data_IF_093804848400
#
_entry.id   IF_093804848400
#
_cell.length_a   1.000
_cell.length_b   1.000
_cell.length_c   1.000
_cell.angle_alpha   90.00
_cell.angle_beta   90.00
_cell.angle_gamma   90.00
#
_symmetry.space_group_name_H-M   'P 1'
#
loop_
_entity.id
_entity.type
_entity.pdbx_description
1 polymer ?
#
# COMPACT_ATOMS: atom_id res chain seq x y z
N UNK A 1 -13.46 22.58 10.44
CA UNK A 1 -12.78 23.41 9.10
C UNK A 1 -14.16 23.91 8.09
N UNK A 2 -14.76 24.56 7.90
CA UNK A 2 -15.80 24.28 6.88
C UNK A 2 -14.72 24.38 5.20
N UNK A 3 -14.34 23.47 4.85
CA UNK A 3 -14.15 23.48 3.15
C UNK A 3 -14.60 24.50 2.43
N UNK A 4 -13.97 25.47 2.10
CA UNK A 4 -14.55 26.28 1.12
C UNK A 4 -14.30 25.43 -0.31
N UNK A 5 -15.10 24.93 -1.24
CA UNK A 5 -14.67 23.96 -2.18
C UNK A 5 -14.05 24.87 -3.21
N UNK A 6 -13.10 24.69 -4.03
CA UNK A 6 -11.95 25.90 -4.86
C UNK A 6 -14.04 25.95 -6.21
N UNK A 7 -14.26 26.70 -6.72
CA UNK A 7 -15.32 26.50 -7.52
C UNK A 7 -14.57 27.27 -8.93
N UNK A 8 -15.02 26.66 -10.32
CA UNK A 8 -14.96 27.66 -11.40
C UNK A 8 -13.39 28.00 -11.82
N UNK A 9 -13.28 29.21 -12.05
CA UNK A 9 -11.72 29.48 -12.07
C UNK A 9 -10.31 28.99 -11.43
N UNK A 10 -10.67 29.25 -9.63
CA UNK A 10 -9.66 28.70 -9.07
C UNK A 10 -9.48 27.33 -9.05
N UNK A 11 -10.85 26.77 -9.27
CA UNK A 11 -10.43 24.98 -9.71
C UNK A 11 -9.67 24.67 -10.53
N UNK A 12 -10.16 25.31 -11.89
CA UNK A 12 -9.28 25.12 -12.90
C UNK A 12 -7.97 25.55 -12.93
N UNK A 13 -7.55 26.79 -12.71
CA UNK A 13 -5.90 26.77 -12.20
C UNK A 13 -5.43 25.94 -11.61
N UNK A 14 -5.60 25.15 -10.51
CA UNK A 14 -5.49 24.50 -9.71
C UNK A 14 -4.79 23.05 -10.32
N UNK A 15 -5.81 22.54 -11.22
CA UNK A 15 -6.00 21.25 -12.16
C UNK A 15 -5.34 21.41 -12.95
N UNK A 16 -5.19 22.49 -13.62
CA UNK A 16 -4.23 22.44 -15.33
C UNK A 16 -2.90 22.96 -14.80
N UNK A 17 -2.84 22.97 -13.29
CA UNK A 17 -0.96 23.25 -12.87
C UNK A 17 -0.93 21.64 -12.25
N UNK A 18 -1.46 20.90 -12.17
CA UNK A 18 -1.28 19.61 -11.59
C UNK A 18 -1.20 18.26 -12.38
N UNK A 19 -2.43 18.60 -13.36
CA UNK A 19 -2.46 17.25 -14.26
C UNK A 19 -1.98 17.62 -15.27
N UNK A 20 -1.22 16.78 -15.66
CA UNK A 20 -0.37 16.60 -17.28
C UNK A 20 -0.60 15.48 -17.81
N UNK A 21 -0.29 15.62 -18.86
CA UNK A 21 -0.08 14.25 -20.06
C UNK A 21 -1.32 14.20 -20.69
N UNK A 22 -1.89 12.91 -20.86
CA UNK A 22 -3.42 12.22 -21.02
C UNK A 22 -4.10 12.77 -20.20
N UNK A 23 -3.99 13.07 -18.50
CA UNK A 23 -4.86 13.96 -17.47
C UNK A 23 -5.21 15.27 -17.77
N UNK A 24 -4.50 16.23 -18.28
CA UNK A 24 -4.45 16.94 -18.96
C UNK A 24 -5.40 17.40 -20.06
N UNK A 25 -5.18 16.65 -20.97
CA UNK A 25 -5.71 16.64 -22.13
C UNK A 25 -7.34 16.25 -22.09
N UNK A 26 -7.80 15.37 -20.88
CA UNK A 26 -9.25 14.84 -21.14
C UNK A 26 -9.70 16.24 -20.49
N UNK A 27 -9.13 16.86 -19.27
CA UNK A 27 -9.39 18.25 -18.35
C UNK A 27 -10.16 19.28 -19.82
N UNK A 28 -9.65 19.44 -20.78
CA UNK A 28 -10.15 20.21 -21.93
C UNK A 28 -11.44 19.04 -22.34
N UNK A 29 -11.68 18.50 -22.26
CA UNK A 29 -12.63 17.37 -23.34
C UNK A 29 -13.80 18.09 -22.32
N UNK A 30 -13.90 17.61 -21.06
CA UNK A 30 -14.96 17.42 -20.11
C UNK A 30 -15.32 19.25 -19.20
N UNK A 31 -14.64 20.15 -19.77
CA UNK A 31 -15.20 21.90 -20.03
C UNK A 31 -15.73 22.51 -20.50
N UNK A 32 -16.66 21.77 -21.53
CA UNK A 32 -17.25 22.13 -22.79
C UNK A 32 -18.66 22.82 -22.58
N UNK A 33 -18.82 22.68 -21.62
CA UNK A 33 -20.03 23.19 -21.39
C UNK A 33 -21.18 23.72 -19.99
N UNK A 34 -20.58 23.00 -19.01
CA UNK A 34 -21.05 23.30 -17.43
C UNK A 34 -19.87 23.45 -16.21
N UNK A 35 -20.43 24.10 -15.35
CA UNK A 35 -20.14 24.52 -14.20
C UNK A 35 -19.86 23.72 -13.20
N UNK A 36 -17.91 23.41 -13.53
CA UNK A 36 -17.58 21.97 -12.61
C UNK A 36 -17.31 22.44 -11.25
N UNK A 37 -17.86 21.52 -10.71
CA UNK A 37 -17.13 21.41 -8.91
C UNK A 37 -16.43 20.78 -8.84
N UNK A 38 -15.65 20.89 -7.90
CA UNK A 38 -14.52 19.83 -6.86
C UNK A 38 -15.40 18.38 -6.72
N UNK A 39 -16.07 17.96 -6.16
CA UNK A 39 -17.14 16.59 -6.11
C UNK A 39 -17.28 16.46 -7.60
N UNK A 40 -18.04 16.90 -8.80
CA UNK A 40 -17.85 16.32 -9.66
C UNK A 40 -17.04 15.78 -10.36
N UNK A 41 -15.90 17.13 -10.10
CA UNK A 41 -14.15 16.56 -11.39
C UNK A 41 -13.79 15.42 -10.59
N UNK A 42 -13.72 15.15 -8.80
CA UNK A 42 -13.65 13.86 -8.19
C UNK A 42 -14.01 12.84 -8.49
N UNK A 43 -15.47 12.99 -9.17
CA UNK A 43 -16.31 11.49 -9.12
C UNK A 43 -16.17 11.48 -11.06
N UNK A 44 -16.25 12.33 -12.06
CA UNK A 44 -15.47 11.94 -13.03
C UNK A 44 -13.97 11.65 -13.67
N UNK A 45 -13.26 11.66 -12.16
CA UNK A 45 -11.75 11.80 -13.19
C UNK A 45 -11.42 10.37 -12.29
N UNK A 46 -12.28 9.81 -11.16
CA UNK A 46 -12.39 8.31 -10.74
C UNK A 46 -13.09 7.63 -11.84
N UNK A 47 -13.93 8.00 -12.56
CA UNK A 47 -14.51 7.37 -13.30
C UNK A 47 -13.51 6.59 -14.60
N UNK A 48 -12.94 7.91 -14.95
CA UNK A 48 -12.12 8.23 -15.89
C UNK A 48 -10.74 7.25 -16.15
N UNK A 49 -9.83 7.74 -14.97
CA UNK A 49 -8.78 7.23 -14.87
C UNK A 49 -8.95 6.52 -13.12
N UNK A 50 -9.63 6.13 -12.64
CA UNK A 50 -9.47 5.59 -11.31
C UNK A 50 -9.72 3.97 -11.33
N UNK A 51 -9.75 3.77 -12.31
CA UNK A 51 -9.80 2.33 -13.14
C UNK A 51 -11.41 1.65 -11.77
N UNK A 52 -11.28 0.65 -12.58
CA UNK A 52 -12.25 -0.44 -11.43
C UNK A 52 -11.27 -1.05 -10.29
N UNK A 53 -11.71 -0.70 -9.16
CA UNK A 53 -11.11 -1.23 -8.05
C UNK A 53 -10.51 -2.49 -8.06
N UNK A 54 -9.30 -3.26 -8.62
CA UNK A 54 -8.56 -4.30 -9.07
C UNK A 54 -8.41 -4.99 -7.39
N UNK A 55 -9.17 -6.10 -7.68
CA UNK A 55 -8.83 -7.33 -6.61
C UNK A 55 -7.72 -6.98 -5.04
N UNK A 56 -6.87 -6.77 -5.90
CA UNK A 56 -5.55 -6.71 -4.76
C UNK A 56 -5.46 -5.72 -4.62
N UNK A 57 -6.05 -4.14 -5.07
CA UNK A 57 -6.04 -2.93 -4.11
C UNK A 57 -7.02 -3.30 -3.25
N UNK A 58 -8.48 -4.23 -3.45
CA UNK A 58 -9.15 -4.43 -2.58
C UNK A 58 -8.67 -4.78 -0.81
N UNK A 59 -7.64 -6.17 -1.81
CA UNK A 59 -7.02 -6.65 -0.53
C UNK A 59 -6.43 -5.64 0.29
N UNK A 60 -5.56 -5.35 -0.35
CA UNK A 60 -4.23 -4.20 1.08
C UNK A 60 -5.12 -2.87 1.67
N UNK A 61 -6.06 -2.75 1.23
CA UNK A 61 -6.94 -1.56 1.88
C UNK A 61 -7.32 -2.63 2.99
N UNK A 62 -7.67 -3.68 2.90
CA UNK A 62 -8.65 -4.35 3.92
C UNK A 62 -7.72 -4.78 5.32
N UNK A 63 -6.31 -5.60 4.34
CA UNK A 63 -5.22 -5.80 4.86
C UNK A 63 -4.49 -5.08 6.10
N UNK A 64 -5.05 -3.51 5.71
CA UNK A 64 -4.23 -2.30 6.29
C UNK A 64 -5.57 -1.85 7.59
N UNK A 65 -6.50 -2.32 7.28
CA UNK A 65 -7.42 -2.20 8.08
C UNK A 65 -7.15 -2.47 9.76
N UNK A 66 -7.37 -1.76 10.83
CA UNK A 66 -7.18 -2.02 12.36
C UNK A 66 -8.28 -2.49 13.26
N UNK A 67 -8.52 -3.35 14.06
CA UNK A 67 -9.59 -3.65 14.67
C UNK A 67 -10.10 -2.43 15.23
N UNK A 68 -11.27 -1.87 15.66
CA UNK A 68 -11.54 -1.01 15.94
C UNK A 68 -11.77 -1.10 17.65
N UNK A 69 -11.97 0.31 18.15
CA UNK A 69 -11.78 0.32 19.83
C UNK A 69 -12.97 -0.70 20.44
N UNK A 70 -12.27 -1.43 21.49
CA UNK A 70 -13.82 -2.28 21.90
C UNK A 70 -14.15 -3.30 20.95
N UNK A 71 -13.74 -3.58 19.58
CA UNK A 71 -14.28 -4.58 18.20
C UNK A 71 -13.83 -6.06 19.03
N UNK A 72 -15.16 -6.71 18.88
CA UNK A 72 -14.17 -8.51 19.76
C UNK A 72 -13.32 -9.09 18.18
N UNK A 73 -12.73 -9.85 18.62
CA UNK A 73 -12.28 -10.52 17.25
C UNK A 73 -12.94 -11.23 16.12
N UNK A 74 -14.06 -11.88 16.73
CA UNK A 74 -15.31 -12.83 15.59
C UNK A 74 -16.09 -10.87 15.16
N UNK A 75 -15.99 -10.11 15.61
CA UNK A 75 -16.61 -8.80 15.12
C UNK A 75 -15.98 -8.38 14.00
N UNK A 76 -14.47 -7.98 14.07
CA UNK A 76 -13.66 -8.28 13.26
C UNK A 76 -13.18 -8.64 12.59
N UNK A 77 -13.13 -10.28 12.59
CA UNK A 77 -13.56 -11.20 11.26
C UNK A 77 -14.30 -10.66 10.44
N UNK A 78 -15.40 -10.61 11.18
CA UNK A 78 -17.29 -10.83 10.04
C UNK A 78 -16.75 -9.76 9.23
N UNK A 79 -16.20 -8.21 9.81
CA UNK A 79 -16.18 -7.57 9.54
C UNK A 79 -15.36 -7.62 7.99
N UNK A 80 -13.92 -7.86 8.01
CA UNK A 80 -13.56 -7.93 7.10
C UNK A 80 -14.02 -9.26 5.99
N UNK A 81 -15.00 -10.29 6.09
CA UNK A 81 -14.60 -11.06 5.22
C UNK A 81 -16.16 -10.66 4.69
N UNK A 82 -17.00 -9.52 5.31
CA UNK A 82 -18.26 -8.57 4.51
C UNK A 82 -17.41 -7.82 3.65
N UNK A 83 -16.43 -6.96 4.19
CA UNK A 83 -15.93 -6.33 3.11
C UNK A 83 -14.94 -6.73 2.15
N UNK A 84 -14.23 -8.15 2.06
CA UNK A 84 -13.93 -8.73 1.07
C UNK A 84 -14.73 -8.97 0.22
N UNK A 85 -16.32 -9.59 0.69
CA UNK A 85 -17.19 -10.67 -0.21
C UNK A 85 -18.06 -9.56 -1.14
N UNK A 86 -17.96 -8.51 -0.54
CA UNK A 86 -18.71 -7.43 -0.94
C UNK A 86 -18.09 -6.55 -2.34
N UNK A 87 -16.54 -6.59 -2.08
CA UNK A 87 -15.53 -6.34 -3.37
C UNK A 87 -15.31 -7.54 -4.31
N UNK A 88 -15.05 -8.45 -3.51
CA UNK A 88 -14.87 -9.14 -4.38
C UNK A 88 -16.49 -10.29 -5.19
N UNK A 89 -17.48 -9.80 -5.12
CA UNK A 89 -18.83 -10.31 -5.50
C UNK A 89 -18.48 -11.14 -6.78
N UNK A 90 -18.31 -9.81 -7.74
CA UNK A 90 -17.75 -10.33 -9.25
C UNK A 90 -16.23 -11.24 -9.48
N UNK A 91 -15.32 -11.19 -8.78
CA UNK A 91 -14.41 -11.68 -9.11
C UNK A 91 -14.06 -12.81 -9.10
N UNK A 92 -13.32 -13.24 -10.49
CA UNK A 92 -13.09 -14.82 -10.48
C UNK A 92 -12.03 -15.53 -9.75
N UNK A 93 -12.24 -16.95 -9.51
CA UNK A 93 -11.18 -17.51 -8.63
C UNK A 93 -9.43 -17.11 -9.09
N UNK A 94 -9.32 -16.77 -10.62
CA UNK A 94 -7.92 -16.64 -10.63
C UNK A 94 -7.36 -15.45 -10.38
N UNK A 95 -8.72 -14.61 -10.19
CA UNK A 95 -8.37 -12.64 -9.81
C UNK A 95 -8.34 -12.90 -8.62
N UNK A 96 -8.85 -13.73 -7.58
CA UNK A 96 -8.31 -13.57 -6.20
C UNK A 96 -6.92 -14.47 -6.30
N UNK A 97 -6.40 -15.34 -6.54
CA UNK A 97 -5.03 -16.07 -6.31
C UNK A 97 -4.27 -15.38 -6.89
N UNK A 98 -4.35 -14.44 -7.97
CA UNK A 98 -3.41 -13.62 -8.28
C UNK A 98 -3.28 -12.01 -7.28
N UNK A 99 -4.77 -11.84 -6.73
CA UNK A 99 -4.46 -10.90 -5.58
C UNK A 99 -4.11 -10.84 -4.76
N UNK A 100 -4.54 -12.06 -4.30
CA UNK A 100 -3.60 -12.48 -2.67
C UNK A 100 -1.89 -12.77 -2.84
N UNK A 101 -1.66 -13.67 -4.30
CA UNK A 101 -0.41 -13.42 -4.53
C UNK A 101 0.69 -12.31 -4.70
N UNK A 102 -0.07 -11.27 -5.31
CA UNK A 102 0.54 -9.50 -5.25
C UNK A 102 0.53 -9.30 -4.04
N UNK A 103 -0.26 -9.45 -2.99
CA UNK A 103 -0.48 -8.91 -1.93
C UNK A 103 0.62 -9.38 -1.18
N UNK A 104 1.15 -10.96 -1.12
CA UNK A 104 2.13 -11.44 -0.07
C UNK A 104 2.96 -10.46 -0.57
N UNK A 105 3.48 -10.70 -2.03
CA UNK A 105 5.37 -10.38 -3.22
C UNK A 105 5.12 -8.46 -2.91
N UNK A 106 3.99 -7.52 -2.16
CA UNK A 106 3.95 -6.66 -1.90
C UNK A 106 4.09 -5.91 -0.55
N UNK A 107 4.01 -6.96 0.20
CA UNK A 107 4.15 -7.05 1.84
C UNK A 107 6.20 -7.23 1.52
N UNK A 108 6.46 -7.43 0.95
CA UNK A 108 8.46 -7.29 1.06
C UNK A 108 8.94 -6.27 -0.45
N UNK A 109 8.18 -6.14 -1.08
CA UNK A 109 8.91 -5.42 -2.61
C UNK A 109 7.70 -4.44 -2.71
N UNK A 110 8.23 -2.76 -2.72
CA UNK A 110 7.14 -2.03 -3.65
C UNK A 110 7.06 -1.69 -4.56
N UNK A 111 7.48 -2.34 -5.85
CA UNK A 111 7.39 -2.97 -6.62
C UNK A 111 6.07 -3.40 -7.43
N UNK A 112 5.85 -4.71 -6.21
CA UNK A 112 4.81 -5.43 -6.12
C UNK A 112 3.46 -5.14 -5.65
N UNK A 113 3.69 -4.02 -4.35
CA UNK A 113 2.56 -3.36 -4.49
C UNK A 113 2.26 -2.08 -5.61
N UNK A 114 3.21 -1.28 -6.09
CA UNK A 114 2.78 -0.74 -7.02
C UNK A 114 1.64 -1.62 -8.17
N UNK A 115 2.21 -2.27 -8.55
CA UNK A 115 1.55 -3.48 -9.31
C UNK A 115 -0.13 -3.75 -9.30
N UNK A 116 -0.03 -4.04 -7.80
CA UNK A 116 -0.92 -4.29 -7.26
C UNK A 116 -2.62 -3.48 -6.93
N UNK A 117 -2.08 -2.07 -6.76
CA UNK A 117 -2.78 -0.69 -7.15
C UNK A 117 -3.07 -0.01 -8.24
N UNK A 118 -2.30 -0.45 -9.56
CA UNK A 118 -2.29 0.05 -10.54
C UNK A 118 -2.80 -0.98 -11.62
N UNK A 119 -2.64 -2.52 -11.83
CA UNK A 119 -2.90 -3.24 -12.79
C UNK A 119 -3.94 -4.07 -12.79
N UNK A 120 -4.89 -4.33 -13.88
CA UNK A 120 -5.88 -4.89 -13.48
C UNK A 120 -5.61 -6.17 -13.73
N UNK A 121 -5.39 -7.06 -13.35
CA UNK A 121 -4.84 -8.49 -13.52
C UNK A 121 -6.01 -9.29 -13.34
N UNK A 122 -6.48 -9.89 -14.41
CA UNK A 122 -7.76 -10.89 -14.26
C UNK A 122 -7.62 -12.30 -14.40
N UNK A 123 -6.10 -12.98 -14.92
CA UNK A 123 -6.13 -13.99 -15.43
C UNK A 123 -4.60 -14.16 -14.66
N UNK A 124 -4.38 -15.70 -14.28
CA UNK A 124 -3.17 -16.73 -14.17
C UNK A 124 -2.01 -16.07 -15.26
N UNK A 125 -2.53 -16.26 -16.47
CA UNK A 125 -1.55 -15.97 -17.67
C UNK A 125 -0.67 -14.78 -17.60
N UNK A 126 -1.90 -13.40 -17.41
CA UNK A 126 -1.22 -12.20 -17.66
C UNK A 126 -0.50 -11.56 -16.10
N UNK A 127 -0.72 -12.69 -14.77
CA UNK A 127 -0.36 -12.81 -13.77
C UNK A 127 1.12 -13.12 -14.02
N UNK A 128 1.05 -13.71 -14.59
CA UNK A 128 2.85 -14.55 -15.16
C UNK A 128 4.03 -13.57 -16.21
N UNK A 129 2.86 -13.27 -17.11
CA UNK A 129 3.17 -12.10 -17.90
C UNK A 129 4.23 -10.50 -17.29
N UNK A 130 3.27 -9.79 -16.04
CA UNK A 130 3.60 -9.40 -15.25
C UNK A 130 4.82 -9.26 -14.22
N UNK A 131 4.67 -10.65 -14.20
CA UNK A 131 6.14 -11.18 -13.51
C UNK A 131 7.87 -11.79 -13.82
N UNK A 132 7.19 -11.79 -15.27
CA UNK A 132 8.59 -12.07 -16.10
C UNK A 132 9.55 -10.98 -15.98
N UNK A 133 9.68 -9.58 -15.54
CA UNK A 133 10.44 -8.69 -15.43
C UNK A 133 11.02 -9.46 -13.91
N UNK A 134 10.34 -10.07 -13.04
CA UNK A 134 11.45 -9.64 -11.92
C UNK A 134 11.84 -10.92 -11.69
N UNK A 135 11.92 -11.78 -12.68
CA UNK A 135 12.57 -13.51 -12.23
C UNK A 135 14.24 -13.39 -12.45
N UNK A 136 14.59 -12.24 -12.18
CA UNK A 136 16.44 -12.17 -12.19
C UNK A 136 16.53 -11.34 -11.30
N UNK A 137 15.63 -11.00 -10.63
CA UNK A 137 16.21 -9.86 -9.62
C UNK A 137 15.80 -10.85 -8.39
N UNK A 138 17.34 -10.59 -7.56
CA UNK A 138 17.36 -11.15 -5.79
C UNK A 138 16.32 -10.40 -5.21
N UNK A 139 15.56 -10.70 -4.14
CA UNK A 139 14.55 -10.30 -3.23
C UNK A 139 15.65 -9.40 -2.71
N UNK A 140 14.86 -8.49 -2.01
CA UNK A 140 15.55 -7.52 -1.27
C UNK A 140 16.08 -8.08 0.08
N UNK A 141 17.04 -8.20 0.61
CA UNK A 141 17.65 -8.63 1.62
C UNK A 141 16.31 -8.46 2.98
N UNK A 142 15.57 -8.87 3.79
CA UNK A 142 14.87 -8.60 4.81
C UNK A 142 15.70 -7.72 6.14
N UNK A 143 14.91 -6.74 6.36
CA UNK A 143 15.59 -6.26 7.67
C UNK A 143 16.14 -6.63 8.73
N UNK A 144 16.88 -7.13 9.55
CA UNK A 144 17.20 -8.18 10.38
C UNK A 144 15.93 -8.48 11.61
N UNK A 145 15.48 -7.76 11.76
CA UNK A 145 14.12 -7.86 12.56
C UNK A 145 13.01 -9.20 12.21
N UNK A 146 13.12 -9.45 10.97
CA UNK A 146 12.14 -10.50 10.56
C UNK A 146 12.29 -11.64 10.30
N UNK A 147 13.95 -12.14 10.66
CA UNK A 147 14.23 -13.91 10.30
C UNK A 147 13.97 -13.95 11.90
N UNK A 148 12.98 -14.74 12.09
CA UNK A 148 12.55 -15.78 13.01
C UNK A 148 13.20 -17.36 12.37
N UNK A 149 13.42 -17.70 13.03
CA UNK A 149 14.34 -19.08 12.91
C UNK A 149 15.23 -19.41 11.66
N UNK A 150 16.15 -19.43 11.94
CA UNK A 150 17.37 -20.51 11.96
C UNK A 150 17.72 -21.54 10.77
N UNK A 151 18.86 -21.47 10.24
CA UNK A 151 19.94 -22.31 10.14
C UNK A 151 21.07 -22.41 9.52
N UNK A 152 22.26 -21.83 9.77
CA UNK A 152 23.29 -23.27 10.19
C UNK A 152 24.27 -23.42 9.47
N UNK A 153 25.40 -22.65 9.92
CA UNK A 153 26.94 -22.65 9.74
C UNK A 153 27.61 -21.87 8.19
N UNK A 154 28.34 -20.84 8.79
CA UNK A 154 29.47 -20.20 8.43
C UNK A 154 30.29 -19.37 9.33
N UNK A 155 31.06 -19.51 9.61
CA UNK A 155 32.08 -18.27 10.20
C UNK A 155 32.22 -16.98 9.80
N UNK A 156 31.45 -16.22 10.29
CA UNK A 156 31.55 -15.08 10.12
C UNK A 156 31.63 -14.39 11.37
N UNK A 157 32.68 -13.39 12.13
CA UNK A 157 32.91 -12.76 13.39
C UNK A 157 31.67 -12.30 14.13
N UNK A 158 30.98 -12.73 14.52
CA UNK A 158 29.55 -12.06 15.25
C UNK A 158 29.84 -10.53 15.38
N UNK A 159 29.01 -9.41 14.85
CA UNK A 159 29.23 -7.99 15.01
C UNK A 159 28.71 -8.42 17.09
N UNK A 160 29.34 -7.62 18.02
CA UNK A 160 28.52 -7.77 19.34
C UNK A 160 27.10 -7.78 19.06
N UNK A 161 26.45 -8.20 19.93
CA UNK A 161 25.21 -8.17 20.08
C UNK A 161 24.53 -7.10 19.99
N UNK A 162 24.02 -6.05 19.34
CA UNK A 162 23.20 -4.86 19.63
C UNK A 162 22.34 -4.72 20.62
N UNK A 163 22.62 -4.90 22.00
CA UNK A 163 22.00 -5.25 23.07
C UNK A 163 20.99 -4.18 23.16
N UNK A 164 20.07 -3.81 23.15
CA UNK A 164 19.03 -2.64 23.08
C UNK A 164 19.51 -2.45 24.89
N UNK A 165 19.47 -1.46 25.49
CA UNK A 165 19.75 -0.58 26.56
C UNK A 165 18.24 -0.79 27.26
N UNK A 166 18.57 -1.56 28.26
CA UNK A 166 17.29 -1.39 29.35
C UNK A 166 16.97 -0.17 29.63
N UNK A 167 18.08 0.90 29.76
CA UNK A 167 17.78 2.26 30.22
C UNK A 167 16.81 3.02 29.15
N UNK A 168 18.22 3.24 28.27
CA UNK A 168 17.48 4.13 27.06
C UNK A 168 16.42 3.87 25.97
N UNK A 169 16.40 2.65 25.94
CA UNK A 169 16.14 1.78 24.45
C UNK A 169 16.58 2.09 23.22
N UNK A 170 18.20 2.57 23.22
CA UNK A 170 18.44 3.14 21.87
C UNK A 170 19.95 1.69 21.89
N UNK A 171 19.77 1.57 20.86
CA UNK A 171 21.08 -0.03 20.44
C UNK A 171 22.31 0.70 20.65
N UNK A 172 23.02 -0.15 20.83
CA UNK A 172 24.65 0.23 20.45
C UNK A 172 25.42 0.11 21.49
N UNK A 173 24.82 -0.04 22.94
CA UNK A 173 25.52 -0.10 23.98
C UNK A 173 24.52 -0.90 25.16
N UNK A 174 25.04 -2.05 26.11
CA UNK A 174 24.23 -2.45 27.29
C UNK A 174 23.82 -1.75 28.22
N UNK A 175 22.63 -1.49 28.97
CA UNK A 175 22.58 -1.33 30.00
C UNK A 175 23.54 -0.28 30.98
N UNK A 176 24.69 -1.04 31.41
CA UNK A 176 25.52 -0.46 32.37
C UNK A 176 26.80 0.92 31.51
N UNK A 177 27.16 0.49 30.26
CA UNK A 177 27.39 1.53 29.84
C UNK A 177 26.63 3.02 28.72
N UNK A 178 25.22 3.53 29.65
CA UNK A 178 24.50 4.15 29.03
C UNK A 178 24.72 5.69 29.41
N UNK A 179 25.44 6.50 28.79
CA UNK A 179 25.39 7.66 28.88
C UNK A 179 24.71 8.50 29.48
N UNK A 180 22.93 8.13 29.40
CA UNK A 180 21.80 8.67 29.91
C UNK A 180 21.75 8.51 31.03
N UNK A 181 22.36 7.27 31.72
CA UNK A 181 22.54 6.88 33.32
C UNK A 181 23.66 7.66 34.06
N UNK A 182 24.56 8.18 33.80
CA UNK A 182 25.63 9.08 34.44
C UNK A 182 25.06 10.78 34.73
N UNK A 183 24.00 10.48 35.35
CA UNK A 183 23.97 12.18 35.82
C UNK A 183 23.40 12.26 37.67
N UNK A 184 24.01 11.53 38.39
CA UNK A 184 23.70 12.00 39.48
C UNK A 184 24.90 12.60 39.96
#
# INVERSE_FOLDING_TARGET
>A
MRDHPLKNSALYSALNRALEGPAAYWLTQIMNGDELTWPDFKEQFAAHFGGQEVAAASLIKVAEELPRDGETPGAYENRIITLLGSKWRNSTREEVLAATALHLLGSRDERFKRLALTSDITSVKQFQREMKPFLYTEWPTPPPWRSLASSGNKRGRSPAPWTRCGHCGIYGHPTFECRKRAKW
#
